data_IF_239237452603
#
_entry.id   IF_239237452603
#
_cell.length_a   1.000
_cell.length_b   1.000
_cell.length_c   1.000
_cell.angle_alpha   90.00
_cell.angle_beta   90.00
_cell.angle_gamma   90.00
#
_symmetry.space_group_name_H-M   'P 1'
#
loop_
_entity.id
_entity.type
_entity.pdbx_description
1 polymer ?
#
# COMPACT_ATOMS: atom_id res chain seq x y z
N UNK A 1 9.82 1.98 0.94
CA UNK A 1 9.69 1.15 -0.67
C UNK A 1 10.15 2.40 -1.13
N UNK A 2 10.90 1.85 -3.15
CA UNK A 2 11.22 3.11 -3.69
C UNK A 2 9.94 3.17 -4.54
N UNK A 3 10.06 5.07 -4.69
CA UNK A 3 9.16 5.82 -4.93
C UNK A 3 9.72 6.09 -6.67
N UNK A 4 8.58 6.04 -7.74
CA UNK A 4 8.90 7.30 -8.28
C UNK A 4 8.48 8.09 -9.49
N UNK A 5 8.26 8.78 -8.15
CA UNK A 5 7.07 10.24 -8.65
C UNK A 5 7.51 11.35 -9.42
N UNK A 6 7.28 12.18 -9.73
CA UNK A 6 8.26 12.97 -11.14
C UNK A 6 7.84 14.09 -10.31
N UNK A 7 8.77 15.29 -10.50
CA UNK A 7 9.12 16.66 -9.85
C UNK A 7 7.52 16.92 -9.92
N UNK A 8 6.92 17.30 -11.22
CA UNK A 8 5.25 17.72 -11.38
C UNK A 8 4.37 17.14 -10.37
N UNK A 9 4.36 15.53 -10.20
CA UNK A 9 3.51 14.90 -9.08
C UNK A 9 3.81 15.33 -7.91
N UNK A 10 5.13 15.84 -7.41
CA UNK A 10 5.44 16.07 -6.24
C UNK A 10 5.14 17.48 -5.60
N UNK A 11 4.70 17.97 -6.80
CA UNK A 11 3.94 19.81 -6.79
C UNK A 11 2.96 19.56 -5.67
N UNK A 12 2.37 18.38 -5.88
CA UNK A 12 0.96 18.05 -5.21
C UNK A 12 1.55 18.01 -3.72
N UNK A 13 0.64 18.30 -2.55
CA UNK A 13 1.03 18.32 -0.90
C UNK A 13 0.45 16.83 -0.74
N UNK A 14 -0.36 16.45 -1.45
CA UNK A 14 -1.28 15.09 -0.94
C UNK A 14 -0.27 13.86 -1.75
N UNK A 15 0.27 13.91 -2.68
CA UNK A 15 1.59 13.17 -3.55
C UNK A 15 2.56 13.36 -2.61
N UNK A 16 3.09 14.42 -2.08
CA UNK A 16 4.86 14.48 -1.81
C UNK A 16 4.10 13.96 -0.13
N UNK A 17 3.25 13.86 0.33
CA UNK A 17 2.98 13.28 2.08
C UNK A 17 3.12 12.17 1.25
N UNK A 18 1.82 11.26 0.59
CA UNK A 18 2.04 10.13 -0.02
C UNK A 18 3.39 9.24 -0.09
N UNK A 19 4.17 10.47 -0.99
CA UNK A 19 5.67 9.62 -1.40
C UNK A 19 6.75 9.30 -0.02
N UNK A 20 6.68 10.22 1.16
CA UNK A 20 7.31 10.24 2.29
C UNK A 20 6.48 8.93 3.14
N UNK A 21 5.31 8.53 3.15
CA UNK A 21 5.26 7.65 3.84
C UNK A 21 4.93 6.28 3.01
N UNK A 22 4.87 5.84 2.32
CA UNK A 22 5.73 5.06 0.89
C UNK A 22 6.89 4.99 1.50
N UNK A 23 7.87 5.91 1.20
CA UNK A 23 9.46 5.38 1.78
C UNK A 23 9.66 5.31 2.79
N UNK A 24 8.90 4.85 3.81
CA UNK A 24 9.09 4.32 5.28
C UNK A 24 8.90 2.80 5.20
N UNK A 25 8.32 2.05 4.53
CA UNK A 25 8.15 1.10 4.44
C UNK A 25 9.09 -0.11 4.05
N UNK A 26 9.53 -0.69 5.08
CA UNK A 26 11.05 -1.14 4.78
C UNK A 26 11.14 -2.97 4.86
N UNK A 27 10.09 -3.08 3.99
CA UNK A 27 9.67 -4.26 3.74
C UNK A 27 9.63 -5.88 4.83
N UNK A 28 9.92 -5.76 5.64
CA UNK A 28 9.83 -6.39 7.05
C UNK A 28 8.45 -7.47 7.05
N UNK A 29 7.69 -7.16 6.58
CA UNK A 29 6.54 -8.32 6.54
C UNK A 29 5.48 -8.66 7.90
N UNK A 30 5.94 -7.70 8.93
CA UNK A 30 4.94 -7.97 10.03
C UNK A 30 3.32 -7.52 9.87
N UNK A 31 3.54 -6.48 8.61
CA UNK A 31 2.00 -5.99 8.16
C UNK A 31 1.02 -7.56 7.75
N UNK A 32 2.27 -8.59 6.50
CA UNK A 32 1.59 -9.55 6.24
C UNK A 32 1.38 -10.64 7.03
N UNK A 33 1.82 -11.05 8.39
CA UNK A 33 2.12 -11.85 9.55
C UNK A 33 0.15 -11.86 10.59
N UNK A 34 0.06 -10.54 10.20
CA UNK A 34 -1.02 -9.91 11.20
C UNK A 34 -2.45 -10.07 10.30
N UNK A 35 -2.19 -10.15 8.65
CA UNK A 35 -3.52 -9.50 8.21
C UNK A 35 -4.45 -10.76 7.72
N UNK A 36 -5.56 -10.77 7.96
CA UNK A 36 -6.25 -12.47 8.15
C UNK A 36 -6.60 -12.17 6.74
N UNK A 37 -7.05 -11.40 5.69
CA UNK A 37 -7.46 -11.90 4.59
C UNK A 37 -5.99 -12.36 4.03
N UNK A 38 -5.18 -12.22 3.73
CA UNK A 38 -3.61 -12.79 3.32
C UNK A 38 -3.69 -14.10 3.96
N UNK A 39 -3.07 -14.32 5.51
CA UNK A 39 -3.68 -15.45 5.88
C UNK A 39 -4.24 -16.48 5.50
N UNK A 40 -5.64 -16.46 4.63
CA UNK A 40 -6.23 -17.42 4.49
C UNK A 40 -6.44 -17.37 2.93
N UNK A 41 -6.31 -16.41 2.22
CA UNK A 41 -6.29 -16.63 0.57
C UNK A 41 -4.42 -16.56 0.45
N UNK A 42 -2.91 -16.56 0.57
CA UNK A 42 -1.91 -16.63 0.70
C UNK A 42 -1.73 -15.79 -0.32
N UNK A 43 -2.21 -14.94 -1.39
CA UNK A 43 -2.12 -13.70 -2.19
C UNK A 43 -1.52 -12.32 -1.61
N UNK A 44 -0.29 -12.30 -1.80
CA UNK A 44 0.44 -11.04 -1.41
C UNK A 44 -0.05 -10.07 -1.88
N UNK A 45 -1.17 -9.66 -3.04
CA UNK A 45 -1.11 -8.18 -3.25
C UNK A 45 -2.74 -8.19 -2.02
N UNK A 46 -3.59 -9.27 -1.68
CA UNK A 46 -4.32 -9.28 -0.33
C UNK A 46 -3.86 -8.88 0.48
N UNK A 47 -2.23 -9.05 0.73
CA UNK A 47 -1.51 -8.44 2.55
C UNK A 47 -1.97 -6.92 2.19
N UNK A 48 -1.39 -6.18 3.12
CA UNK A 48 -2.14 -4.79 3.69
C UNK A 48 -0.46 -4.24 2.67
N UNK A 49 0.74 -4.64 2.83
CA UNK A 49 1.73 -4.24 1.66
C UNK A 49 1.82 -4.22 0.53
N UNK A 50 0.70 -5.45 -0.21
CA UNK A 50 0.45 -5.41 -1.57
C UNK A 50 -0.17 -4.69 -1.68
N UNK A 51 -1.60 -3.96 -1.26
CA UNK A 51 -2.40 -2.97 -1.38
C UNK A 51 -2.10 -1.78 -1.62
N UNK A 52 -0.82 -1.60 -0.38
CA UNK A 52 -0.04 -0.39 -0.34
C UNK A 52 0.47 -0.33 -2.17
N UNK A 53 1.22 -1.00 -2.23
CA UNK A 53 2.00 -1.62 -3.65
C UNK A 53 1.31 -0.84 -4.90
N UNK A 54 -0.42 -1.41 -4.58
CA UNK A 54 -1.47 -1.34 -5.73
C UNK A 54 -1.86 0.05 -6.11
N UNK A 55 -1.77 1.03 -4.24
CA UNK A 55 -2.34 1.82 -4.17
C UNK A 55 -0.73 3.06 -5.14
N UNK A 56 0.45 3.02 -4.54
CA UNK A 56 1.58 3.60 -4.93
C UNK A 56 1.39 3.23 -6.46
N UNK A 57 1.32 2.16 -7.19
CA UNK A 57 1.39 2.01 -9.28
C UNK A 57 -0.04 2.81 -9.41
N UNK A 58 -0.80 2.72 -8.89
CA UNK A 58 -2.06 3.89 -9.06
C UNK A 58 -1.33 5.48 -9.01
N UNK A 59 -0.72 5.77 -8.13
CA UNK A 59 -0.80 7.23 -7.75
C UNK A 59 0.41 7.66 -8.77
N UNK A 60 1.90 6.54 -8.92
CA UNK A 60 2.62 6.99 -9.85
C UNK A 60 2.84 6.79 -11.27
N UNK A 61 1.56 6.14 -11.96
CA UNK A 61 1.19 5.69 -12.89
C UNK A 61 -0.01 7.46 -13.02
N UNK A 62 -0.11 7.91 -12.53
CA UNK A 62 -1.35 8.85 -12.04
C UNK A 62 -2.61 8.26 -13.61
N UNK A 63 -3.22 7.22 -12.84
CA UNK A 63 -4.53 6.26 -13.45
C UNK A 63 -5.55 5.50 -12.65
N UNK A 64 -6.51 5.86 -12.75
CA UNK A 64 -7.73 5.31 -12.12
C UNK A 64 -7.20 3.93 -11.52
N UNK A 65 -8.05 3.08 -10.27
CA UNK A 65 -7.64 1.96 -10.05
C UNK A 65 -8.70 0.75 -11.33
N UNK A 66 -7.49 0.22 -11.76
CA UNK A 66 -8.51 -0.92 -12.49
C UNK A 66 -9.24 -2.39 -11.91
N UNK A 67 -9.92 -3.01 -12.61
CA UNK A 67 -10.53 -3.76 -11.59
C UNK A 67 -9.32 -5.15 -11.03
N UNK A 68 -8.59 -4.97 -10.87
CA UNK A 68 -7.01 -5.92 -10.36
C UNK A 68 -6.96 -5.44 -9.14
N UNK A 69 -6.56 -4.25 -9.19
CA UNK A 69 -6.81 -2.66 -7.70
C UNK A 69 -8.11 -3.31 -6.76
N UNK A 70 -9.23 -2.58 -7.60
CA UNK A 70 -10.35 -2.78 -6.96
C UNK A 70 -10.32 -3.87 -5.90
N UNK A 71 -10.44 -5.42 -6.85
CA UNK A 71 -10.65 -6.39 -6.22
C UNK A 71 -9.74 -6.91 -4.90
N UNK A 72 -8.30 -6.10 -4.96
CA UNK A 72 -7.84 -6.57 -3.39
C UNK A 72 -7.87 -5.75 -2.54
N UNK A 73 -8.31 -4.19 -2.94
CA UNK A 73 -8.76 -3.22 -1.79
C UNK A 73 -9.95 -3.78 -1.71
N UNK A 74 -11.04 -4.32 -2.29
CA UNK A 74 -12.06 -4.70 -1.41
C UNK A 74 -12.43 -5.68 -0.51
N UNK A 75 -11.61 -6.69 -0.23
CA UNK A 75 -10.94 -7.90 0.19
C UNK A 75 -10.50 -7.39 1.33
N UNK A 76 -10.03 -5.87 1.76
CA UNK A 76 -9.69 -5.53 2.74
C UNK A 76 -11.13 -5.54 3.44
N UNK A 77 -10.99 -5.98 5.01
CA UNK A 77 -11.89 -5.80 6.10
C UNK A 77 -11.77 -4.82 7.30
N UNK A 78 -10.91 -3.89 6.71
CA UNK A 78 -11.05 -2.61 7.26
C UNK A 78 -10.27 -3.09 8.93
N UNK A 79 -9.68 -4.23 9.13
CA UNK A 79 -9.54 -4.42 11.02
C UNK A 79 -8.37 -3.95 11.24
N UNK A 80 -7.55 -2.60 10.32
CA UNK A 80 -6.89 -2.09 11.26
C UNK A 80 -5.12 -2.54 11.64
N UNK A 81 -5.34 -4.37 11.52
CA UNK A 81 -4.22 -4.97 11.98
C UNK A 81 -2.98 -4.79 11.90
N UNK A 82 -3.05 -4.54 10.26
CA UNK A 82 -2.17 -3.63 9.62
C UNK A 82 -1.12 -2.47 10.47
N UNK A 83 -1.67 -1.65 11.08
CA UNK A 83 -1.38 -0.25 11.24
C UNK A 83 -0.46 -0.22 12.64
N UNK A 84 -1.42 -1.21 13.68
CA UNK A 84 -0.93 -1.04 14.88
C UNK A 84 0.51 -2.29 15.14
N UNK A 85 0.40 -3.25 14.35
CA UNK A 85 1.62 -3.86 13.82
C UNK A 85 3.29 -3.62 13.41
N UNK A 86 2.98 -2.02 12.43
CA UNK A 86 3.87 -1.40 11.62
C UNK A 86 4.74 -0.99 12.49
N UNK A 87 6.06 -1.64 12.46
CA UNK A 87 6.95 -0.59 13.12
C UNK A 87 7.82 0.81 12.73
N UNK A 88 7.51 0.91 11.05
CA UNK A 88 7.91 1.84 10.07
C UNK A 88 6.78 2.95 10.24
N UNK A 89 5.48 2.42 11.05
CA UNK A 89 4.48 3.33 10.64
C UNK A 89 3.77 4.18 9.68
N UNK A 90 3.65 3.30 8.70
CA UNK A 90 3.02 3.33 7.19
C UNK A 90 1.72 2.39 7.29
#
# INVERSE_FOLDING_TARGET
>A
MRTEFTEEQLKDPATRRSNEILRSCVHCGFCTATCPTYQVLGDELDSPRGRIYLIKDMLEGDRPADERTVRHIDRCLSCLACMTTCPSGV
#
